data_IF_369659460438
#
_entry.id   IF_369659460438
#
_cell.length_a   1.000
_cell.length_b   1.000
_cell.length_c   1.000
_cell.angle_alpha   90.00
_cell.angle_beta   90.00
_cell.angle_gamma   90.00
#
_symmetry.space_group_name_H-M   'P 1'
#
loop_
_entity.id
_entity.type
_entity.pdbx_description
1 polymer ?
#
# COMPACT_ATOMS: atom_id res chain seq x y z
N UNK A 1 -53.21 -25.20 -16.21
CA UNK A 1 -52.97 -24.63 -14.91
C UNK A 1 -51.75 -25.01 -14.50
N UNK A 2 -52.21 -26.02 -13.50
CA UNK A 2 -51.24 -27.21 -12.55
C UNK A 2 -49.58 -27.18 -13.19
N UNK A 3 -49.58 -27.18 -14.59
CA UNK A 3 -48.56 -27.72 -15.17
C UNK A 3 -47.46 -26.77 -14.93
N UNK A 4 -48.20 -25.37 -15.97
CA UNK A 4 -47.44 -23.93 -15.93
C UNK A 4 -47.47 -23.94 -14.36
N UNK A 5 -47.83 -23.68 -13.57
CA UNK A 5 -47.41 -23.31 -11.76
C UNK A 5 -45.89 -24.16 -11.43
N UNK A 6 -46.03 -25.26 -12.04
CA UNK A 6 -44.63 -25.98 -11.62
C UNK A 6 -43.61 -25.78 -11.59
N UNK A 7 -43.78 -25.57 -13.63
CA UNK A 7 -42.54 -24.59 -14.34
C UNK A 7 -42.15 -23.44 -13.77
N UNK A 8 -42.92 -22.73 -13.49
CA UNK A 8 -42.73 -21.60 -12.91
C UNK A 8 -41.95 -21.29 -11.37
N UNK A 9 -42.40 -22.18 -10.44
CA UNK A 9 -41.76 -22.69 -9.44
C UNK A 9 -40.43 -23.64 -9.36
N UNK A 10 -40.28 -24.00 -10.52
CA UNK A 10 -38.65 -25.08 -10.96
C UNK A 10 -37.85 -23.60 -11.31
N UNK A 11 -38.36 -22.77 -12.33
CA UNK A 11 -37.44 -21.50 -12.04
C UNK A 11 -37.11 -20.51 -11.63
N UNK A 12 -37.68 -20.30 -11.39
CA UNK A 12 -37.94 -19.39 -9.79
C UNK A 12 -36.89 -20.01 -8.56
N UNK A 13 -37.07 -21.11 -8.12
CA UNK A 13 -35.92 -21.74 -7.42
C UNK A 13 -34.46 -21.92 -7.74
N UNK A 14 -34.71 -22.43 -9.16
CA UNK A 14 -33.14 -22.77 -9.96
C UNK A 14 -32.23 -21.15 -9.76
N UNK A 15 -32.95 -20.13 -10.55
CA UNK A 15 -33.08 -18.60 -9.83
C UNK A 15 -32.33 -18.18 -8.42
N UNK A 16 -33.24 -18.53 -7.68
CA UNK A 16 -32.72 -18.01 -6.18
C UNK A 16 -31.48 -19.60 -5.67
N UNK A 17 -31.13 -20.34 -6.24
CA UNK A 17 -29.94 -21.58 -6.02
C UNK A 17 -28.84 -20.59 -7.12
N UNK A 18 -28.85 -19.94 -8.23
CA UNK A 18 -28.01 -19.26 -8.58
C UNK A 18 -27.47 -18.04 -8.02
N UNK A 19 -28.05 -16.96 -7.72
CA UNK A 19 -27.90 -16.27 -6.36
C UNK A 19 -27.62 -16.43 -5.05
N UNK A 20 -27.66 -17.85 -4.86
CA UNK A 20 -27.16 -18.14 -3.47
C UNK A 20 -25.40 -18.81 -3.61
N UNK A 21 -25.49 -19.54 -4.77
CA UNK A 21 -24.26 -19.88 -5.22
C UNK A 21 -23.86 -18.96 -5.26
N UNK A 22 -23.57 -17.70 -6.30
CA UNK A 22 -23.03 -16.52 -6.88
C UNK A 22 -22.55 -16.06 -5.64
N UNK A 23 -23.42 -15.76 -4.87
CA UNK A 23 -23.07 -14.55 -3.08
C UNK A 23 -22.22 -15.46 -2.21
N UNK A 24 -22.56 -16.85 -1.93
CA UNK A 24 -21.41 -17.69 -1.38
C UNK A 24 -20.12 -17.54 -2.24
N UNK A 25 -20.17 -17.49 -3.38
CA UNK A 25 -18.51 -17.36 -4.44
C UNK A 25 -18.37 -15.89 -4.19
N UNK A 26 -18.85 -15.28 -4.11
CA UNK A 26 -18.27 -13.63 -3.71
C UNK A 26 -17.76 -13.71 -2.42
N UNK A 27 -18.72 -13.92 -1.43
CA UNK A 27 -17.99 -14.10 -0.15
C UNK A 27 -16.48 -14.99 -0.16
N UNK A 28 -16.41 -16.12 -0.41
CA UNK A 28 -15.55 -16.75 -0.25
C UNK A 28 -14.17 -16.38 -1.04
N UNK A 29 -14.44 -15.43 -2.08
CA UNK A 29 -13.24 -14.99 -3.42
C UNK A 29 -13.20 -13.40 -2.20
N UNK A 30 -13.47 -13.04 -1.52
CA UNK A 30 -13.32 -11.52 -0.84
C UNK A 30 -12.36 -12.45 0.26
N UNK A 31 -12.32 -13.61 0.66
CA UNK A 31 -11.97 -13.91 2.16
C UNK A 31 -10.88 -15.46 1.74
N UNK A 32 -11.01 -15.42 0.19
CA UNK A 32 -9.74 -16.41 0.25
C UNK A 32 -7.98 -15.19 0.26
N UNK A 33 -6.88 -15.74 1.41
CA UNK A 33 -5.77 -14.85 1.75
C UNK A 33 -5.33 -14.57 0.65
N UNK A 34 -4.82 -13.38 0.40
CA UNK A 34 -3.81 -13.41 -0.53
C UNK A 34 -2.98 -14.44 -1.00
N UNK A 35 -3.05 -15.06 -2.22
CA UNK A 35 -2.02 -16.42 -2.41
C UNK A 35 -0.78 -15.52 -1.93
N UNK A 36 -0.22 -16.80 -0.52
CA UNK A 36 1.61 -16.03 -0.60
C UNK A 36 1.79 -16.56 -1.73
N UNK A 37 2.19 -15.61 -2.91
CA UNK A 37 3.05 -16.17 -4.03
C UNK A 37 4.16 -16.72 -3.32
N UNK A 38 4.45 -18.01 -3.39
CA UNK A 38 5.56 -18.24 -2.81
C UNK A 38 7.09 -18.39 -3.83
N UNK A 39 7.83 -17.06 -2.76
CA UNK A 39 8.54 -16.71 -3.92
C UNK A 39 9.81 -17.80 -4.14
N UNK A 40 9.54 -18.46 -5.61
CA UNK A 40 10.54 -18.71 -6.01
C UNK A 40 11.55 -18.79 -6.61
N UNK A 41 12.09 -18.58 -6.51
CA UNK A 41 13.99 -17.32 -7.20
C UNK A 41 14.00 -16.26 -7.01
N UNK A 42 14.38 -15.55 -8.07
CA UNK A 42 14.55 -14.27 -8.13
C UNK A 42 13.31 -13.51 -7.97
N UNK A 43 12.42 -13.56 -7.65
CA UNK A 43 11.66 -12.25 -7.40
C UNK A 43 11.37 -11.29 -6.69
N UNK A 44 10.85 -10.16 -7.17
CA UNK A 44 10.96 -9.35 -6.17
C UNK A 44 9.79 -8.68 -5.52
N UNK A 45 9.28 -8.82 -4.39
CA UNK A 45 8.05 -8.02 -4.25
C UNK A 45 7.96 -6.47 -3.97
N UNK A 46 7.40 -5.90 -4.30
CA UNK A 46 7.12 -4.47 -4.19
C UNK A 46 5.25 -4.02 -3.73
N UNK A 47 5.39 -3.33 -2.67
CA UNK A 47 4.07 -2.80 -2.71
C UNK A 47 4.49 -1.38 -2.47
N UNK A 48 2.91 -0.73 -3.20
CA UNK A 48 2.97 0.90 -3.50
C UNK A 48 1.51 0.74 -2.26
N UNK A 49 1.64 2.07 -1.70
CA UNK A 49 0.66 2.27 -0.86
C UNK A 49 0.38 4.29 -0.91
N UNK A 50 -0.65 4.50 -1.19
CA UNK A 50 -1.05 6.12 -0.86
C UNK A 50 -1.71 6.20 0.56
N UNK A 51 -1.08 7.18 1.41
CA UNK A 51 -1.27 6.76 2.36
C UNK A 51 -2.39 7.90 3.17
N UNK A 52 -2.62 8.71 2.08
CA UNK A 52 -3.75 9.60 2.29
C UNK A 52 -3.32 10.73 3.49
N UNK A 53 -2.34 11.22 3.76
CA UNK A 53 -1.70 11.96 4.63
C UNK A 53 -1.33 11.19 6.31
N UNK A 54 -1.20 10.36 5.78
CA UNK A 54 -1.46 9.29 7.18
C UNK A 54 -2.70 8.83 7.71
N UNK A 55 -3.80 9.54 7.31
CA UNK A 55 -4.89 9.48 7.82
C UNK A 55 -5.29 11.16 8.76
N UNK A 56 -4.82 12.01 8.31
CA UNK A 56 -4.27 13.61 8.61
C UNK A 56 -4.72 13.34 10.21
N UNK A 57 -5.94 13.24 10.45
CA UNK A 57 -6.37 13.80 11.92
C UNK A 57 -6.54 12.27 12.55
N UNK A 58 -5.94 11.40 12.45
CA UNK A 58 -6.36 9.73 13.30
C UNK A 58 -5.17 9.54 14.13
N UNK A 59 -5.74 8.84 14.81
CA UNK A 59 -4.33 8.59 16.42
C UNK A 59 -3.80 8.13 16.10
N UNK A 60 -2.44 8.43 16.73
CA UNK A 60 -0.71 7.13 16.32
C UNK A 60 -1.63 6.04 16.49
N UNK A 61 -2.24 5.19 16.81
CA UNK A 61 -2.87 4.15 17.06
C UNK A 61 -2.78 3.32 15.56
N UNK A 62 -4.00 4.42 14.68
CA UNK A 62 -4.64 3.60 13.74
C UNK A 62 -3.33 3.83 12.49
N UNK A 63 -2.32 5.03 12.62
CA UNK A 63 -0.93 5.48 11.92
C UNK A 63 -0.64 3.97 11.89
N UNK A 64 -0.01 3.64 12.99
CA UNK A 64 0.92 2.19 13.27
C UNK A 64 0.33 0.52 13.07
N UNK A 65 -1.41 0.71 13.03
CA UNK A 65 -1.64 -0.12 12.73
C UNK A 65 -2.16 -0.51 10.93
N UNK A 66 -1.87 1.01 10.08
CA UNK A 66 -1.78 0.79 8.75
C UNK A 66 -0.86 0.35 8.43
N UNK A 67 0.66 1.09 8.77
CA UNK A 67 1.79 0.35 8.87
C UNK A 67 2.18 -0.90 9.20
N UNK A 68 1.87 -1.63 10.10
CA UNK A 68 1.94 -3.12 10.59
C UNK A 68 0.80 -3.67 9.60
N UNK A 69 -0.22 -3.19 9.06
CA UNK A 69 -0.83 -4.54 7.66
C UNK A 69 0.35 -3.79 6.91
N UNK A 70 0.81 -2.75 6.18
CA UNK A 70 2.00 -2.61 5.56
C UNK A 70 3.19 -3.67 5.12
N UNK A 71 3.58 -4.19 6.58
CA UNK A 71 4.59 -5.10 6.76
C UNK A 71 4.37 -6.30 6.86
N UNK A 72 2.86 -6.59 6.95
CA UNK A 72 2.27 -8.09 6.96
C UNK A 72 2.35 -8.86 5.30
N UNK A 73 2.62 -7.18 4.49
CA UNK A 73 2.38 -8.25 2.73
C UNK A 73 4.01 -8.61 2.75
N UNK A 74 4.59 -8.64 3.43
CA UNK A 74 6.15 -9.12 3.86
C UNK A 74 6.54 -8.69 2.01
N UNK A 75 6.63 -7.23 2.02
CA UNK A 75 7.40 -7.06 0.89
C UNK A 75 8.34 -6.48 0.86
N UNK A 76 9.56 -6.51 -0.50
CA UNK A 76 11.12 -6.27 -0.20
C UNK A 76 11.43 -5.18 -0.35
N UNK A 77 10.17 -4.51 -0.98
CA UNK A 77 10.30 -2.61 -1.16
C UNK A 77 8.94 -2.04 -0.84
N UNK A 78 8.92 -1.28 0.11
CA UNK A 78 7.74 -0.52 0.21
C UNK A 78 7.61 0.89 -0.05
N UNK A 79 7.05 1.29 -1.16
CA UNK A 79 6.66 2.43 -1.48
C UNK A 79 5.50 3.35 -1.27
N UNK A 80 5.82 4.11 -0.02
CA UNK A 80 4.53 5.49 0.22
C UNK A 80 4.27 6.63 -0.20
N UNK A 81 3.22 7.09 -0.49
CA UNK A 81 3.11 8.05 -1.11
C UNK A 81 2.60 8.85 0.21
N UNK A 82 2.15 10.11 0.31
CA UNK A 82 1.58 11.11 1.21
C UNK A 82 1.76 11.10 2.63
N UNK A 83 2.77 10.41 2.56
CA UNK A 83 3.56 10.67 3.83
C UNK A 83 3.74 11.76 4.99
N UNK A 84 2.78 11.57 5.89
CA UNK A 84 3.21 12.91 6.77
C UNK A 84 3.42 12.81 8.20
N UNK A 85 4.52 13.50 8.24
CA UNK A 85 5.25 13.63 9.52
C UNK A 85 5.13 14.79 10.46
N UNK A 86 5.41 15.01 11.12
CA UNK A 86 5.04 16.00 12.63
C UNK A 86 6.36 15.90 13.06
N UNK A 87 7.00 17.73 13.06
CA UNK A 87 8.04 17.93 13.98
C UNK A 87 7.81 17.75 16.03
N UNK A 88 6.47 17.94 16.01
CA UNK A 88 5.86 17.87 16.99
C UNK A 88 6.06 16.79 17.85
N UNK A 89 6.78 16.07 18.79
CA UNK A 89 7.46 14.85 19.49
C UNK A 89 5.64 13.78 19.80
N UNK A 90 4.66 15.13 20.15
CA UNK A 90 3.57 14.93 20.23
C UNK A 90 2.51 14.49 19.51
N UNK A 91 3.17 14.40 18.07
CA UNK A 91 2.58 13.97 16.97
C UNK A 91 3.14 12.67 16.25
N UNK A 92 2.31 12.30 15.23
CA UNK A 92 3.49 10.74 14.64
C UNK A 92 4.79 11.90 13.91
N UNK A 93 5.92 11.40 14.04
CA UNK A 93 6.91 12.04 13.71
C UNK A 93 7.77 11.30 12.83
N UNK A 94 8.79 11.76 12.55
CA UNK A 94 9.92 10.81 11.45
C UNK A 94 10.78 9.88 11.88
N UNK A 95 10.67 9.58 13.31
CA UNK A 95 11.56 8.68 14.59
C UNK A 95 10.50 7.48 14.61
N UNK A 96 9.29 8.37 14.80
CA UNK A 96 8.25 6.92 14.75
C UNK A 96 7.45 6.54 14.06
N UNK A 97 7.99 6.89 12.42
CA UNK A 97 7.87 6.48 10.76
C UNK A 97 8.64 4.99 11.26
N UNK A 98 10.16 5.21 11.69
CA UNK A 98 11.34 4.73 11.47
C UNK A 98 11.42 3.25 12.18
N UNK A 99 10.74 3.92 13.56
CA UNK A 99 10.82 2.82 14.32
C UNK A 99 9.99 1.89 13.79
N UNK A 100 8.73 2.27 13.37
CA UNK A 100 7.49 1.34 12.89
C UNK A 100 7.86 0.23 11.89
N UNK A 101 8.90 0.90 11.14
CA UNK A 101 9.25 -0.07 9.77
C UNK A 101 10.86 -0.30 9.80
N UNK A 102 11.49 -0.29 11.10
CA UNK A 102 12.74 -0.69 11.14
C UNK A 102 13.25 -1.83 10.47
N UNK A 103 12.62 -2.88 10.19
CA UNK A 103 12.75 -4.10 9.28
C UNK A 103 13.69 -4.08 8.09
N UNK A 104 13.14 -3.03 7.45
CA UNK A 104 13.40 -2.01 6.50
C UNK A 104 15.12 -1.40 7.08
N UNK A 105 16.27 -2.11 6.21
CA UNK A 105 17.49 -1.29 6.46
C UNK A 105 17.80 -0.34 5.72
N UNK A 106 17.08 -0.17 4.72
CA UNK A 106 17.52 1.03 3.46
C UNK A 106 16.18 1.82 3.38
N UNK A 107 16.79 2.95 3.39
CA UNK A 107 15.38 3.82 3.18
C UNK A 107 15.55 5.51 2.52
N UNK A 108 14.42 5.65 1.93
CA UNK A 108 14.61 7.17 1.10
C UNK A 108 13.63 7.57 1.72
N UNK A 109 13.61 9.09 1.87
CA UNK A 109 12.18 10.14 2.60
C UNK A 109 12.72 10.62 1.89
N UNK A 110 11.48 11.19 0.84
CA UNK A 110 11.15 12.46 -0.40
C UNK A 110 10.51 13.65 0.35
N UNK A 111 10.57 14.34 1.25
CA UNK A 111 9.60 15.00 1.98
C UNK A 111 10.12 16.55 1.46
N UNK A 112 8.32 17.14 1.32
CA UNK A 112 8.91 18.81 0.93
C UNK A 112 8.13 19.01 2.51
N UNK A 113 8.69 20.51 2.44
CA UNK A 113 7.90 20.72 3.45
C UNK A 113 6.77 21.65 3.27
N UNK A 114 5.67 20.74 4.25
CA UNK A 114 4.19 21.09 4.17
C UNK A 114 4.11 22.73 4.28
N UNK A 115 4.91 22.80 6.00
CA UNK A 115 5.04 23.86 6.66
C UNK A 115 6.03 24.06 8.14
N UNK A 116 6.23 25.16 8.31
CA UNK A 116 7.04 25.11 9.59
C UNK A 116 7.10 23.75 10.40
N UNK A 117 5.81 23.22 10.56
CA UNK A 117 5.34 21.90 11.55
C UNK A 117 5.24 20.73 10.91
N UNK A 118 5.22 20.26 9.79
CA UNK A 118 4.98 18.98 9.12
C UNK A 118 5.69 19.41 7.53
N UNK A 119 6.06 17.86 7.34
CA UNK A 119 6.84 17.10 6.06
C UNK A 119 5.71 16.08 5.62
N UNK A 120 5.61 16.33 4.14
CA UNK A 120 4.99 15.83 3.36
C UNK A 120 6.03 14.75 2.44
N UNK A 121 5.44 13.98 1.78
CA UNK A 121 5.94 12.73 0.90
C UNK A 121 6.10 12.05 0.32
N UNK A 122 7.09 11.64 -0.42
CA UNK A 122 6.93 9.93 -0.85
C UNK A 122 8.06 9.62 0.28
N UNK A 123 8.09 8.11 0.60
CA UNK A 123 8.70 7.21 1.52
C UNK A 123 9.18 6.12 0.54
N UNK A 124 10.50 5.42 0.45
CA UNK A 124 10.56 4.50 0.20
C UNK A 124 11.27 3.51 1.04
N UNK A 125 10.83 2.26 1.36
CA UNK A 125 11.62 1.13 2.49
C UNK A 125 11.89 -0.03 1.74
N UNK A 126 12.95 -0.11 1.79
CA UNK A 126 13.89 -1.82 1.09
C UNK A 126 14.47 -2.50 1.77
N UNK A 127 14.37 -3.63 1.84
CA UNK A 127 15.67 -4.51 2.53
C UNK A 127 16.85 -4.69 1.50
N UNK A 128 16.75 -3.85 -0.16
CA UNK A 128 18.15 -3.38 -0.58
C UNK A 128 18.51 -2.25 -0.40
N UNK A 129 19.62 -2.24 -0.98
CA UNK A 129 20.81 -0.70 -0.95
C UNK A 129 19.95 -0.48 -2.25
N UNK A 130 19.44 1.45 -1.55
CA UNK A 130 18.84 2.43 -2.31
C UNK A 130 20.00 3.60 -2.63
N UNK A 131 20.25 3.19 -4.43
CA UNK A 131 21.32 4.08 -4.49
C UNK A 131 20.58 5.43 -5.72
N UNK A 132 21.57 6.10 -5.93
CA UNK A 132 21.16 7.38 -6.65
C UNK A 132 19.94 8.07 -6.89
N UNK A 133 19.49 8.55 -5.71
CA UNK A 133 18.18 8.65 -4.76
C UNK A 133 18.18 10.67 -5.56
N UNK A 134 17.31 10.54 -6.31
CA UNK A 134 16.44 11.94 -7.00
C UNK A 134 15.00 12.40 -6.39
N UNK A 135 14.94 13.41 -6.70
CA UNK A 135 13.71 14.17 -6.37
C UNK A 135 13.19 14.78 -7.83
N UNK A 136 12.03 14.55 -8.29
CA UNK A 136 11.65 15.29 -9.51
C UNK A 136 10.27 16.40 -8.84
N UNK A 137 11.15 17.85 -9.20
CA UNK A 137 9.74 18.53 -8.38
C UNK A 137 9.18 18.97 -9.72
N UNK A 138 7.93 19.07 -9.23
CA UNK A 138 6.82 20.04 -10.30
C UNK A 138 6.63 21.01 -9.73
N UNK A 139 5.51 22.35 -10.84
CA UNK A 139 5.24 23.48 -10.77
C UNK A 139 4.65 23.34 -9.20
N UNK A 140 2.95 21.96 -9.89
CA UNK A 140 2.18 21.86 -8.89
C UNK A 140 2.93 21.77 -7.57
N UNK A 141 2.33 22.06 -6.19
CA UNK A 141 2.85 21.90 -4.85
C UNK A 141 2.70 20.64 -4.16
N UNK A 142 1.41 19.67 -4.81
CA UNK A 142 1.72 18.58 -4.32
C UNK A 142 1.71 17.07 -5.15
N UNK A 143 2.35 17.71 -6.06
CA UNK A 143 2.95 16.40 -7.25
C UNK A 143 4.26 16.32 -6.88
N UNK A 144 4.55 14.88 -6.75
CA UNK A 144 6.36 14.77 -6.08
C UNK A 144 6.43 13.72 -7.42
N UNK A 145 7.70 13.23 -7.98
CA UNK A 145 8.33 12.24 -8.56
C UNK A 145 9.51 11.55 -7.58
N UNK A 146 9.60 10.90 -7.10
CA UNK A 146 11.21 10.03 -6.40
C UNK A 146 11.71 9.09 -6.77
N UNK A 147 12.88 9.21 -7.45
CA UNK A 147 13.65 8.20 -8.22
C UNK A 147 14.46 7.43 -7.25
N UNK A 148 14.78 6.31 -7.34
CA UNK A 148 16.34 6.27 -6.58
C UNK A 148 16.39 4.86 -6.96
N UNK A 149 17.71 3.45 -7.65
CA UNK A 149 17.72 2.69 -7.57
C UNK A 149 18.12 1.75 -6.73
N UNK A 150 17.70 0.58 -6.84
CA UNK A 150 17.70 -0.11 -5.84
C UNK A 150 19.05 -1.71 -6.69
N UNK A 151 19.74 -1.66 -5.65
CA UNK A 151 20.68 -2.92 -6.24
C UNK A 151 20.24 -4.49 -5.52
N UNK A 152 20.48 -5.31 -6.21
CA UNK A 152 19.82 -6.73 -5.56
C UNK A 152 20.86 -7.69 -6.61
N UNK A 153 21.62 -8.36 -5.30
CA UNK A 153 22.39 -8.97 -6.24
C UNK A 153 23.85 -8.07 -7.20
N UNK A 154 23.74 -8.60 -8.60
CA UNK A 154 24.23 -8.23 -9.34
C UNK A 154 23.47 -6.82 -10.39
N UNK A 155 22.41 -7.05 -10.20
CA UNK A 155 21.43 -6.29 -10.86
C UNK A 155 20.74 -5.12 -10.51
N UNK A 156 20.29 -3.91 -10.83
CA UNK A 156 20.46 -2.36 -10.55
C UNK A 156 18.76 -2.31 -11.40
N UNK A 157 18.09 -2.17 -10.28
CA UNK A 157 16.41 -1.45 -10.61
C UNK A 157 15.98 -0.15 -10.40
N UNK A 158 16.22 0.40 -11.85
CA UNK A 158 15.08 2.13 -11.39
C UNK A 158 14.31 1.71 -11.03
N UNK A 159 13.50 2.29 -9.50
CA UNK A 159 12.61 2.79 -8.65
C UNK A 159 12.28 3.85 -9.51
N UNK A 160 10.49 4.33 -9.51
CA UNK A 160 10.03 5.89 -9.52
C UNK A 160 9.02 5.59 -9.06
N UNK A 161 8.59 6.68 -7.93
CA UNK A 161 7.32 6.37 -6.85
C UNK A 161 6.89 7.89 -7.53
N UNK A 162 5.81 7.67 -7.82
CA UNK A 162 4.83 8.68 -8.31
C UNK A 162 3.61 9.31 -7.31
N UNK A 163 3.32 10.82 -7.15
CA UNK A 163 2.35 11.04 -6.48
C UNK A 163 1.73 12.58 -7.41
N UNK A 164 0.88 12.00 -8.50
CA UNK A 164 0.60 12.94 -9.28
C UNK A 164 -1.28 13.00 -9.12
N UNK A 165 -1.91 14.51 -9.42
CA UNK A 165 -3.09 14.79 -9.28
C UNK A 165 -3.46 15.29 -10.39
#
# INVERSE_FOLDING_TARGET
MKKALRVIYGVVISILVLIVVWVCWSLLSHRMPWQKHWKTGHQLTVVTYNTNGMLVDKKLEDKLAMLDYVKKLDADIVCLQEVLVYKNPNRFTLPDLREAMREYPYTYYDFKVYNSRRQFGNVVFSRYPLINKQTIRYESQSNISSQCDVVVGQDTLRLVVNHLE
#
